data_IF_800615923857
#
_entry.id   IF_800615923857
#
_cell.length_a   1.000
_cell.length_b   1.000
_cell.length_c   1.000
_cell.angle_alpha   90.00
_cell.angle_beta   90.00
_cell.angle_gamma   90.00
#
_symmetry.space_group_name_H-M   'P 1'
#
loop_
_entity.id
_entity.type
_entity.pdbx_description
1 polymer ?
#
# COMPACT_ATOMS: atom_id res chain seq x y z
N UNK A 1 14.94 9.21 24.38
CA UNK A 1 14.54 7.75 24.97
C UNK A 1 13.27 7.37 24.61
N UNK A 2 13.11 6.42 23.05
CA UNK A 2 11.77 6.43 22.70
C UNK A 2 11.05 5.15 23.50
N UNK A 3 9.97 5.44 24.39
CA UNK A 3 8.61 4.85 24.85
C UNK A 3 8.87 3.26 24.48
N UNK A 4 9.05 2.17 25.07
CA UNK A 4 8.57 0.52 24.99
C UNK A 4 8.06 0.45 25.65
N UNK A 5 6.48 -0.07 25.20
CA UNK A 5 5.75 -0.93 25.77
C UNK A 5 5.96 -2.39 25.70
N UNK A 6 5.56 -3.06 26.94
CA UNK A 6 6.23 -4.53 27.51
C UNK A 6 4.49 -4.92 27.53
N UNK A 7 4.44 -5.88 26.78
CA UNK A 7 3.09 -6.66 26.20
C UNK A 7 3.21 -8.07 26.53
N UNK A 8 2.50 -8.96 27.28
CA UNK A 8 2.96 -10.55 27.34
C UNK A 8 1.71 -11.09 26.10
N UNK A 9 2.29 -12.20 25.37
CA UNK A 9 1.04 -12.43 24.34
C UNK A 9 1.72 -14.11 24.42
N UNK A 10 0.88 -14.81 23.39
CA UNK A 10 0.46 -16.43 23.77
C UNK A 10 0.11 -16.70 22.03
N UNK A 11 2.13 -17.40 22.01
CA UNK A 11 1.76 -18.08 20.49
C UNK A 11 1.70 -19.82 20.81
N UNK A 12 1.12 -20.17 19.40
CA UNK A 12 0.63 -21.61 19.01
C UNK A 12 2.47 -21.90 19.00
N UNK A 13 2.46 -23.32 19.47
CA UNK A 13 3.66 -23.94 19.84
C UNK A 13 4.66 -23.71 18.74
N UNK A 14 4.05 -23.92 17.01
CA UNK A 14 4.57 -23.80 15.79
C UNK A 14 5.06 -22.43 15.72
N UNK A 15 4.46 -21.28 16.36
CA UNK A 15 4.80 -19.48 16.60
C UNK A 15 6.04 -19.69 17.25
N UNK A 16 5.93 -20.17 18.34
CA UNK A 16 7.25 -20.15 19.01
C UNK A 16 8.35 -21.00 19.02
N UNK A 17 8.19 -22.04 17.92
CA UNK A 17 9.36 -22.90 17.49
C UNK A 17 9.92 -22.23 16.50
N UNK A 18 8.97 -21.43 15.84
CA UNK A 18 9.78 -20.45 14.37
C UNK A 18 10.32 -19.21 14.93
N UNK A 19 9.80 -18.46 16.44
CA UNK A 19 10.79 -17.52 16.68
C UNK A 19 11.93 -17.69 17.46
N UNK A 20 12.16 -18.91 17.94
CA UNK A 20 13.44 -19.95 18.98
C UNK A 20 14.26 -19.76 17.81
N UNK A 21 13.78 -20.65 16.89
CA UNK A 21 14.53 -21.15 15.53
C UNK A 21 15.28 -20.10 14.87
N UNK A 22 14.58 -18.81 14.82
CA UNK A 22 15.26 -17.49 14.14
C UNK A 22 16.83 -16.98 15.13
N UNK A 23 16.38 -17.21 16.50
CA UNK A 23 17.25 -16.63 17.49
C UNK A 23 18.34 -17.60 17.56
N UNK A 24 17.76 -19.00 17.74
CA UNK A 24 19.14 -20.05 17.72
C UNK A 24 19.90 -20.38 16.37
N UNK A 25 19.18 -19.38 15.05
CA UNK A 25 20.11 -19.86 13.90
C UNK A 25 21.08 -18.35 13.91
N UNK A 26 21.07 -17.56 15.06
CA UNK A 26 21.47 -15.84 15.36
C UNK A 26 21.14 -15.41 14.25
N UNK A 27 19.61 -15.12 13.47
CA UNK A 27 19.59 -14.63 12.63
C UNK A 27 18.74 -13.16 13.41
N UNK A 28 18.73 -13.35 14.70
CA UNK A 28 18.39 -11.93 15.31
C UNK A 28 18.61 -12.38 17.05
N UNK A 29 18.76 -11.08 17.71
CA UNK A 29 19.17 -11.78 18.51
C UNK A 29 18.43 -11.90 20.32
N UNK A 30 17.24 -11.36 19.95
CA UNK A 30 15.95 -11.86 20.71
C UNK A 30 14.83 -12.06 20.19
N UNK A 31 13.81 -12.61 20.68
CA UNK A 31 12.30 -13.21 20.38
C UNK A 31 11.88 -11.72 20.65
N UNK A 32 11.97 -10.79 21.06
CA UNK A 32 11.19 -9.65 21.09
C UNK A 32 11.87 -8.82 19.63
N UNK A 33 13.18 -9.14 19.14
CA UNK A 33 13.29 -8.92 17.98
C UNK A 33 12.58 -9.32 16.74
N UNK A 34 12.40 -10.59 16.51
CA UNK A 34 11.71 -11.59 15.85
C UNK A 34 10.09 -10.78 15.88
N UNK A 35 9.92 -10.28 16.83
CA UNK A 35 8.21 -10.27 17.15
C UNK A 35 8.12 -8.65 16.44
N UNK A 36 9.04 -7.96 16.42
CA UNK A 36 8.99 -6.17 16.20
C UNK A 36 9.10 -6.32 14.68
N UNK A 37 10.15 -6.96 14.22
CA UNK A 37 10.23 -7.13 12.72
C UNK A 37 9.05 -7.86 12.01
N UNK A 38 7.95 -9.01 12.74
CA UNK A 38 7.07 -9.49 12.20
C UNK A 38 5.66 -8.63 12.12
N UNK A 39 5.65 -7.89 13.52
CA UNK A 39 4.84 -6.76 13.40
C UNK A 39 4.79 -5.45 12.34
N UNK A 40 6.50 -5.82 11.87
CA UNK A 40 6.45 -4.13 10.71
C UNK A 40 6.18 -4.78 9.25
N UNK A 41 6.73 -6.18 9.06
CA UNK A 41 5.95 -6.50 7.86
C UNK A 41 4.59 -6.45 7.97
N UNK A 42 3.90 -7.15 9.13
CA UNK A 42 2.05 -6.62 8.89
C UNK A 42 1.75 -5.99 9.08
N UNK A 43 2.66 -4.62 9.72
CA UNK A 43 2.25 -3.15 9.50
C UNK A 43 2.02 -3.06 7.59
N UNK A 44 3.55 -2.75 7.40
CA UNK A 44 3.93 -2.02 5.95
C UNK A 44 3.10 -3.42 4.88
N UNK A 45 2.38 -4.80 5.47
CA UNK A 45 1.10 -5.33 4.37
C UNK A 45 -0.17 -4.55 4.26
N UNK A 46 0.15 -4.23 5.48
CA UNK A 46 -1.68 -3.03 5.93
C UNK A 46 -1.39 -1.85 5.07
N UNK A 47 -0.11 -1.13 5.21
CA UNK A 47 0.18 0.50 5.11
C UNK A 47 0.09 0.45 3.02
N UNK A 48 0.93 -0.91 2.46
CA UNK A 48 1.48 -0.61 1.47
C UNK A 48 -0.31 -0.64 0.63
N UNK A 49 -2.00 -0.64 1.58
CA UNK A 49 -2.66 -0.39 -0.02
C UNK A 49 -2.61 0.86 -0.20
N UNK A 50 -2.42 1.66 0.83
CA UNK A 50 -2.05 3.40 0.41
C UNK A 50 -4.09 3.43 0.65
N UNK A 51 -4.70 2.58 0.53
CA UNK A 51 -6.25 2.85 0.42
C UNK A 51 -6.59 1.25 0.95
N UNK A 52 -7.24 1.51 1.86
CA UNK A 52 -8.03 -0.19 2.66
C UNK A 52 -9.06 -0.16 1.27
N UNK A 53 -9.02 -1.49 1.70
CA UNK A 53 -9.65 -2.58 0.52
C UNK A 53 -11.25 -1.44 0.52
N UNK A 54 -11.57 -0.79 1.74
CA UNK A 54 -13.04 -0.70 1.98
C UNK A 54 -12.78 1.20 1.02
N UNK A 55 -11.76 1.98 0.69
CA UNK A 55 -11.26 2.77 -0.13
C UNK A 55 -11.18 2.34 -1.48
N UNK A 56 -10.44 1.40 -1.91
CA UNK A 56 -10.63 1.38 -2.97
C UNK A 56 -11.95 0.58 -4.09
N UNK A 57 -12.78 -0.06 -3.05
CA UNK A 57 -14.49 0.01 -3.53
C UNK A 57 -14.80 1.23 -3.52
N UNK A 58 -15.08 2.40 -2.90
CA UNK A 58 -15.75 3.55 -2.51
C UNK A 58 -14.99 4.35 -4.20
N UNK A 59 -13.63 4.20 -4.03
CA UNK A 59 -13.01 4.57 -5.85
C UNK A 59 -13.58 4.39 -6.84
N UNK A 60 -13.90 2.86 -6.54
CA UNK A 60 -14.37 2.11 -7.66
C UNK A 60 -16.55 2.34 -8.10
N UNK A 61 -16.57 2.25 -7.03
CA UNK A 61 -18.15 3.08 -7.01
C UNK A 61 -18.55 4.45 -7.83
N UNK A 62 -17.46 5.57 -7.18
CA UNK A 62 -17.24 6.78 -7.56
C UNK A 62 -17.23 5.92 -9.11
N UNK A 63 -16.31 5.78 -9.94
CA UNK A 63 -16.10 5.39 -11.36
C UNK A 63 -17.56 4.97 -11.65
N UNK A 64 -18.38 4.22 -11.25
CA UNK A 64 -19.33 3.23 -11.71
C UNK A 64 -20.50 4.49 -11.84
N UNK A 65 -20.33 5.27 -10.98
CA UNK A 65 -21.47 5.98 -10.87
C UNK A 65 -21.76 7.58 -11.80
N UNK A 66 -19.97 7.80 -12.00
CA UNK A 66 -19.45 8.74 -12.93
C UNK A 66 -19.69 8.56 -14.24
N UNK A 67 -20.56 7.41 -14.77
CA UNK A 67 -21.24 7.13 -15.87
C UNK A 67 -20.82 6.44 -16.83
N UNK A 68 -21.26 6.11 -18.32
CA UNK A 68 -21.20 5.24 -19.04
C UNK A 68 -19.57 5.11 -19.73
N UNK A 69 -18.95 4.16 -19.39
CA UNK A 69 -17.11 4.31 -20.30
C UNK A 69 -17.38 4.70 -21.57
N UNK A 70 -16.18 5.23 -21.94
CA UNK A 70 -16.15 5.86 -23.16
C UNK A 70 -14.58 5.07 -23.92
N UNK A 71 -14.81 5.10 -25.37
CA UNK A 71 -13.51 4.94 -26.08
C UNK A 71 -12.57 5.02 -25.72
N UNK A 72 -11.75 4.37 -25.14
CA UNK A 72 -10.04 5.26 -24.75
C UNK A 72 -9.92 6.16 -25.91
N UNK A 73 -9.04 4.99 -27.34
CA UNK A 73 -8.67 5.91 -28.51
C UNK A 73 -9.08 6.83 -28.39
N UNK A 74 -10.47 6.65 -29.19
CA UNK A 74 -11.12 8.12 -29.81
C UNK A 74 -10.86 9.05 -28.35
N UNK A 75 -11.04 9.09 -27.16
CA UNK A 75 -10.91 9.66 -26.28
C UNK A 75 -9.56 10.59 -26.01
N UNK A 76 -8.73 9.53 -26.05
CA UNK A 76 -7.15 10.12 -25.89
C UNK A 76 -6.69 10.97 -27.32
N UNK A 77 -7.49 10.30 -28.28
CA UNK A 77 -7.03 11.58 -29.47
C UNK A 77 -7.24 12.68 -29.44
N UNK A 78 -8.78 13.01 -28.73
CA UNK A 78 -9.39 14.10 -28.82
C UNK A 78 -8.43 14.94 -27.32
N UNK A 79 -8.14 14.52 -26.96
CA UNK A 79 -7.64 15.13 -25.44
C UNK A 79 -5.98 15.22 -25.84
N UNK A 80 -5.08 14.57 -26.67
CA UNK A 80 -4.10 15.52 -27.73
C UNK A 80 -4.17 16.38 -28.24
N UNK A 81 -5.57 15.93 -29.38
CA UNK A 81 -6.09 17.46 -29.97
C UNK A 81 -5.81 18.55 -29.32
N UNK A 82 -6.67 18.36 -28.42
CA UNK A 82 -7.01 19.85 -27.82
C UNK A 82 -5.74 20.44 -26.89
N UNK A 83 -5.14 19.78 -26.13
CA UNK A 83 -4.01 20.57 -25.02
C UNK A 83 -2.87 20.66 -26.03
N UNK A 84 -2.17 19.93 -27.57
CA UNK A 84 -1.83 20.39 -28.99
C UNK A 84 -2.18 21.75 -29.20
N UNK A 85 -3.48 21.83 -29.73
CA UNK A 85 -4.21 23.47 -30.10
C UNK A 85 -4.15 24.41 -29.16
N UNK A 86 -3.85 24.28 -27.56
CA UNK A 86 -3.56 25.21 -26.52
C UNK A 86 -2.65 25.32 -26.53
N UNK A 87 -1.10 24.54 -26.47
CA UNK A 87 0.36 24.77 -26.80
C UNK A 87 0.96 25.20 -28.07
N UNK A 88 -0.36 25.71 -29.14
CA UNK A 88 0.28 26.80 -29.94
C UNK A 88 -0.52 27.85 -30.26
N UNK A 89 -1.45 28.30 -29.42
CA UNK A 89 -2.40 29.45 -28.84
C UNK A 89 -1.37 30.48 -27.97
N UNK A 90 -0.85 30.14 -28.10
CA UNK A 90 0.46 31.05 -26.60
C UNK A 90 1.48 31.55 -27.00
N UNK A 91 1.79 31.60 -28.58
CA UNK A 91 3.09 32.49 -29.04
C UNK A 91 2.15 32.96 -30.09
N UNK A 92 1.96 34.27 -29.72
CA UNK A 92 1.26 35.17 -31.10
C UNK A 92 0.66 36.17 -30.21
N UNK A 93 1.83 37.61 -29.67
CA UNK A 93 1.23 38.59 -29.52
C UNK A 93 1.65 39.15 -31.11
#
# INVERSE_FOLDING_TARGET
>A
MGHVDKRSITLSPELAAAVDGAVEAGEYASASEVIRDALRLWKERRDLYGYTVEELRALIQEGIDSGPGRDGPDFMSKLVAKYGAMNKGGVGE
#
